data_IF_222323517597
#
_entry.id   IF_222323517597
#
_cell.length_a   1.000
_cell.length_b   1.000
_cell.length_c   1.000
_cell.angle_alpha   90.00
_cell.angle_beta   90.00
_cell.angle_gamma   90.00
#
_symmetry.space_group_name_H-M   'P 1'
#
loop_
_entity.id
_entity.type
_entity.pdbx_description
1 polymer ?
#
# COMPACT_ATOMS: atom_id res chain seq x y z
N UNK A 1 11.46 -2.92 16.48
CA UNK A 1 11.30 -1.50 15.60
C UNK A 1 9.61 -1.09 16.01
N UNK A 2 9.44 -0.13 16.18
CA UNK A 2 8.77 0.87 17.17
C UNK A 2 7.44 1.14 17.00
N UNK A 3 7.36 1.38 15.68
CA UNK A 3 5.88 1.31 15.01
C UNK A 3 5.05 2.45 15.75
N UNK A 4 5.75 3.87 15.50
CA UNK A 4 5.77 5.37 16.50
C UNK A 4 5.16 5.95 15.46
N UNK A 5 4.81 7.25 15.65
CA UNK A 5 3.72 8.23 15.52
C UNK A 5 4.77 9.47 14.98
N UNK A 6 4.54 10.15 14.30
CA UNK A 6 5.39 11.50 13.43
C UNK A 6 5.94 11.75 14.77
N UNK A 7 5.56 12.82 15.77
CA UNK A 7 5.93 12.68 16.79
C UNK A 7 6.80 12.16 18.14
N UNK A 8 6.88 10.56 18.12
CA UNK A 8 7.51 10.15 18.59
C UNK A 8 8.54 9.57 17.58
N UNK A 9 8.47 9.88 16.66
CA UNK A 9 9.83 9.50 15.86
C UNK A 9 10.24 10.64 16.15
N UNK A 10 10.17 11.81 16.28
CA UNK A 10 10.87 13.17 16.41
C UNK A 10 11.25 13.04 17.69
N UNK A 11 10.75 12.84 18.82
CA UNK A 11 11.80 12.53 20.16
C UNK A 11 12.19 11.57 20.07
N UNK A 12 12.23 10.30 19.46
CA UNK A 12 13.39 9.19 19.81
C UNK A 12 14.46 9.73 18.62
N UNK A 13 14.46 10.64 17.71
CA UNK A 13 16.00 11.32 17.24
C UNK A 13 16.52 11.90 18.11
N UNK A 14 15.77 12.98 18.89
CA UNK A 14 16.02 14.06 20.03
C UNK A 14 16.54 13.06 21.05
N UNK A 15 16.33 12.44 21.59
CA UNK A 15 16.87 11.26 22.48
C UNK A 15 17.73 10.85 22.08
N UNK A 16 18.40 9.83 21.05
CA UNK A 16 19.32 9.06 20.30
C UNK A 16 20.37 9.71 19.47
N UNK A 17 21.41 9.45 20.36
CA UNK A 17 22.76 10.25 19.93
C UNK A 17 23.62 9.47 18.22
N UNK A 18 22.65 8.10 17.96
CA UNK A 18 23.02 7.24 17.04
C UNK A 18 22.16 7.74 16.10
N UNK A 19 21.01 7.88 16.29
CA UNK A 19 20.09 8.72 15.10
C UNK A 19 20.60 10.15 15.02
N UNK A 20 21.05 10.62 15.43
CA UNK A 20 21.46 12.10 14.52
C UNK A 20 22.70 12.04 14.45
N UNK A 21 23.62 11.11 14.75
CA UNK A 21 24.66 10.90 13.70
C UNK A 21 24.63 10.14 13.03
N UNK A 22 23.26 9.27 12.63
CA UNK A 22 23.12 8.85 11.15
C UNK A 22 22.11 9.86 10.24
N UNK A 23 21.83 10.93 10.84
CA UNK A 23 21.27 11.95 10.42
C UNK A 23 22.24 13.13 9.28
N UNK A 24 23.55 12.89 10.16
CA UNK A 24 24.31 13.65 10.04
C UNK A 24 24.75 14.71 10.91
N UNK A 25 24.61 14.78 12.41
CA UNK A 25 25.07 15.48 13.07
C UNK A 25 26.21 15.21 13.31
N UNK A 26 26.86 16.52 13.46
CA UNK A 26 28.69 16.14 14.43
C UNK A 26 28.54 16.49 16.05
N UNK A 27 27.43 16.51 16.33
CA UNK A 27 27.37 16.21 17.82
C UNK A 27 25.90 16.04 18.66
N UNK A 28 25.76 15.91 19.30
CA UNK A 28 24.49 15.74 20.46
C UNK A 28 23.73 16.96 20.69
N UNK A 29 22.42 16.69 20.29
CA UNK A 29 21.54 17.99 20.40
C UNK A 29 20.06 17.79 21.15
N UNK A 30 20.23 18.26 22.08
CA UNK A 30 18.55 17.88 22.94
C UNK A 30 17.59 17.97 22.57
N UNK A 31 17.61 19.22 20.79
CA UNK A 31 16.28 20.00 20.68
C UNK A 31 16.01 19.09 19.31
N UNK A 32 14.70 19.11 19.28
CA UNK A 32 13.53 18.65 18.10
C UNK A 32 14.37 19.11 16.81
N UNK A 33 14.86 18.00 16.28
CA UNK A 33 15.87 18.19 14.93
C UNK A 33 14.67 19.12 13.74
N UNK A 34 13.23 18.95 13.48
CA UNK A 34 12.50 19.70 12.80
C UNK A 34 10.96 19.01 13.33
N UNK A 35 9.92 19.90 13.43
CA UNK A 35 8.49 20.11 13.64
C UNK A 35 7.95 18.75 12.79
N UNK A 36 7.10 17.47 13.94
CA UNK A 36 7.33 16.20 13.66
C UNK A 36 5.48 16.86 11.86
N UNK A 37 5.35 18.12 11.77
CA UNK A 37 4.63 17.41 10.96
C UNK A 37 5.44 17.73 9.26
N UNK A 38 6.60 17.98 9.34
CA UNK A 38 7.58 18.07 8.75
C UNK A 38 7.82 16.14 7.97
N UNK A 39 7.23 15.39 8.65
CA UNK A 39 7.65 14.43 8.40
C UNK A 39 6.63 13.79 6.77
N UNK A 40 5.44 14.77 7.10
CA UNK A 40 3.76 14.47 6.09
C UNK A 40 4.88 14.99 4.46
N UNK A 41 5.61 16.08 4.76
CA UNK A 41 6.57 16.85 3.49
C UNK A 41 7.75 16.25 3.34
N UNK A 42 8.66 14.84 4.07
CA UNK A 42 9.07 14.16 3.78
C UNK A 42 9.25 13.20 2.88
N UNK A 43 7.46 12.08 3.02
CA UNK A 43 6.86 11.55 2.87
C UNK A 43 6.19 12.13 1.51
N UNK A 44 6.20 13.02 0.91
CA UNK A 44 5.19 13.49 -0.09
C UNK A 44 6.60 13.91 -1.31
N UNK A 45 7.57 14.15 -0.98
CA UNK A 45 8.35 14.19 -1.64
C UNK A 45 9.51 12.99 -2.15
N UNK A 46 9.49 11.66 -0.71
CA UNK A 46 9.81 10.48 -1.46
C UNK A 46 9.17 9.55 -1.66
N UNK A 47 8.59 9.54 -3.15
CA UNK A 47 7.99 9.08 -3.81
C UNK A 47 8.07 7.57 -3.89
N UNK A 48 6.55 6.80 -4.50
CA UNK A 48 7.26 5.16 -5.05
C UNK A 48 8.29 5.28 -5.70
N UNK A 49 8.42 5.55 -7.17
CA UNK A 49 9.50 5.63 -7.70
C UNK A 49 10.62 5.63 -7.45
N UNK A 50 11.10 6.81 -6.47
CA UNK A 50 12.39 7.03 -5.92
C UNK A 50 12.85 5.95 -4.97
N UNK A 51 12.01 5.26 -3.88
CA UNK A 51 12.35 3.97 -3.17
C UNK A 51 12.34 2.63 -4.12
N UNK A 52 11.57 2.71 -5.55
CA UNK A 52 12.03 1.47 -6.03
C UNK A 52 12.91 1.49 -6.85
N UNK A 53 13.67 3.00 -7.11
CA UNK A 53 14.94 3.00 -7.94
C UNK A 53 16.10 2.77 -7.06
N UNK A 54 16.01 3.29 -5.50
CA UNK A 54 17.07 2.55 -4.41
C UNK A 54 16.94 1.55 -4.04
N UNK A 55 15.74 0.77 -4.37
CA UNK A 55 15.73 -0.98 -4.09
C UNK A 55 16.46 -1.82 -5.50
N UNK A 56 16.43 -1.18 -6.66
CA UNK A 56 16.73 -2.13 -7.96
C UNK A 56 18.71 -1.82 -7.87
N UNK A 57 18.93 -0.28 -7.10
CA UNK A 57 20.35 -0.32 -7.08
C UNK A 57 20.73 -0.94 -6.21
N UNK A 58 19.96 -1.32 -5.11
CA UNK A 58 20.43 -2.49 -3.78
C UNK A 58 20.81 -3.72 -4.72
N UNK A 59 19.64 -4.00 -5.57
CA UNK A 59 20.14 -5.42 -6.01
C UNK A 59 21.12 -5.22 -6.89
N UNK A 60 20.89 -4.17 -8.02
CA UNK A 60 22.44 -4.47 -9.05
C UNK A 60 23.30 -4.00 -8.78
N UNK A 61 23.86 -3.32 -6.83
CA UNK A 61 25.71 -3.26 -6.82
C UNK A 61 25.63 -4.64 -6.42
N UNK A 62 24.72 -5.11 -5.41
CA UNK A 62 24.61 -6.83 -4.98
C UNK A 62 25.04 -7.70 -6.06
N UNK A 63 25.02 -7.73 -7.63
CA UNK A 63 25.27 -8.35 -8.80
C UNK A 63 26.57 -8.33 -9.34
N UNK A 64 27.34 -6.85 -8.82
CA UNK A 64 28.67 -6.58 -8.86
C UNK A 64 29.18 -7.39 -8.02
N UNK A 65 28.81 -7.04 -6.97
CA UNK A 65 29.76 -7.39 -5.51
C UNK A 65 29.97 -8.89 -5.21
N UNK A 66 29.17 -9.38 -5.55
CA UNK A 66 28.63 -10.98 -5.20
C UNK A 66 29.41 -11.62 -6.52
N UNK A 67 29.64 -10.63 -7.53
CA UNK A 67 29.95 -12.12 -8.51
C UNK A 67 29.11 -12.54 -10.16
N UNK A 68 28.03 -12.27 -9.71
CA UNK A 68 27.33 -12.82 -10.64
C UNK A 68 27.44 -12.43 -12.24
N UNK A 69 28.10 -11.14 -11.96
CA UNK A 69 28.78 -11.11 -13.44
C UNK A 69 30.21 -10.88 -13.80
N UNK A 70 30.63 -11.57 -12.97
CA UNK A 70 32.25 -12.58 -13.69
C UNK A 70 32.39 -13.80 -14.51
N UNK A 71 30.95 -13.45 -15.35
CA UNK A 71 31.90 -14.62 -16.49
C UNK A 71 33.38 -14.04 -16.47
N UNK A 72 33.97 -14.90 -16.24
CA UNK A 72 35.56 -15.03 -16.70
C UNK A 72 36.01 -14.31 -17.56
N UNK A 73 36.53 -13.45 -17.37
CA UNK A 73 37.56 -12.78 -18.25
C UNK A 73 38.92 -13.68 -18.02
N UNK A 74 39.41 -14.42 -18.42
CA UNK A 74 40.52 -15.24 -19.16
C UNK A 74 41.15 -14.32 -20.21
N UNK A 75 42.63 -13.77 -20.18
CA UNK A 75 42.79 -12.68 -20.89
C UNK A 75 42.83 -13.52 -22.59
N UNK A 76 42.40 -12.67 -23.44
CA UNK A 76 43.04 -13.01 -25.41
C UNK A 76 42.86 -14.25 -25.68
N UNK A 77 42.16 -14.95 -26.03
CA UNK A 77 42.29 -15.37 -27.66
C UNK A 77 41.49 -14.48 -28.20
N UNK A 78 41.72 -13.73 -29.20
CA UNK A 78 41.09 -13.14 -30.86
C UNK A 78 40.77 -14.45 -31.39
N UNK A 79 39.14 -14.49 -31.59
CA UNK A 79 38.91 -15.06 -33.08
C UNK A 79 37.16 -14.99 -33.19
N UNK A 80 37.07 -13.97 -33.98
CA UNK A 80 35.48 -14.37 -35.08
C UNK A 80 34.26 -14.23 -34.43
N UNK A 81 33.46 -13.41 -34.09
CA UNK A 81 32.11 -12.95 -34.94
C UNK A 81 31.07 -13.76 -34.38
N UNK A 82 30.51 -13.86 -33.25
CA UNK A 82 29.35 -14.40 -32.42
C UNK A 82 28.33 -13.56 -32.25
N UNK A 83 27.22 -13.96 -32.99
CA UNK A 83 25.82 -13.46 -32.72
C UNK A 83 25.82 -13.46 -30.94
N UNK A 84 25.81 -11.78 -30.40
CA UNK A 84 25.35 -11.55 -28.97
C UNK A 84 24.30 -12.93 -28.52
N UNK A 85 24.18 -14.09 -28.34
CA UNK A 85 23.11 -14.75 -27.43
C UNK A 85 22.87 -14.29 -26.15
N UNK A 86 21.55 -14.08 -26.50
CA UNK A 86 21.02 -13.48 -25.05
C UNK A 86 21.29 -13.98 -24.00
N UNK A 87 21.90 -13.84 -22.57
CA UNK A 87 22.03 -14.12 -21.32
C UNK A 87 21.01 -15.00 -21.15
N UNK A 88 21.59 -16.76 -21.12
CA UNK A 88 20.75 -17.84 -20.64
C UNK A 88 19.40 -17.26 -18.87
N UNK A 89 18.68 -17.53 -19.31
CA UNK A 89 17.59 -17.00 -18.03
C UNK A 89 17.88 -18.23 -16.77
N UNK A 90 17.58 -17.34 -15.75
CA UNK A 90 18.23 -17.55 -14.36
C UNK A 90 17.44 -16.92 -13.36
N UNK A 91 17.71 -17.70 -12.43
CA UNK A 91 16.86 -17.39 -10.89
C UNK A 91 14.98 -17.41 -11.22
N UNK A 92 14.67 -17.13 -9.93
CA UNK A 92 12.97 -17.38 -10.00
C UNK A 92 12.30 -15.85 -9.57
N UNK A 93 11.46 -15.93 -10.41
CA UNK A 93 10.35 -14.52 -9.66
C UNK A 93 8.81 -14.95 -9.15
N UNK A 94 8.60 -14.48 -8.37
CA UNK A 94 7.15 -14.94 -7.43
C UNK A 94 6.62 -13.72 -7.49
N UNK A 95 5.24 -13.58 -7.84
CA UNK A 95 4.50 -12.65 -7.76
C UNK A 95 3.39 -12.78 -7.36
N UNK A 96 2.54 -11.98 -6.57
CA UNK A 96 1.26 -12.21 -5.67
C UNK A 96 1.05 -10.88 -5.40
N UNK A 97 -0.45 -10.68 -5.54
CA UNK A 97 -1.18 -9.16 -5.16
C UNK A 97 -1.56 -9.11 -3.60
N UNK A 98 -0.90 -8.61 -2.95
CA UNK A 98 -1.81 -7.97 -1.53
C UNK A 98 -2.81 -6.36 -1.11
N UNK A 99 -2.83 -6.63 -0.26
CA UNK A 99 -3.41 -4.97 0.22
C UNK A 99 -2.71 -4.74 1.58
N UNK A 100 -2.95 -3.54 1.62
CA UNK A 100 -2.60 -2.66 3.15
C UNK A 100 -4.24 -1.41 3.59
N UNK A 101 -4.04 -2.12 4.43
CA UNK A 101 -5.81 -1.41 5.09
C UNK A 101 -5.17 -0.24 5.76
N UNK A 102 -6.24 0.78 5.61
CA UNK A 102 -6.27 1.78 5.65
C UNK A 102 -6.56 2.37 7.33
N UNK A 103 -6.01 3.12 8.15
CA UNK A 103 -6.54 3.17 8.97
C UNK A 103 -7.50 4.19 8.93
N UNK A 104 -8.61 3.89 8.74
CA UNK A 104 -10.29 4.39 8.91
C UNK A 104 -11.01 3.49 9.82
N UNK A 105 -12.08 4.19 10.44
CA UNK A 105 -13.29 3.53 10.97
C UNK A 105 -14.00 2.45 10.04
N UNK A 106 -14.31 1.70 10.91
CA UNK A 106 -15.46 1.02 9.53
C UNK A 106 -16.49 1.43 9.39
N UNK A 107 -16.78 1.58 8.09
CA UNK A 107 -17.60 2.44 7.21
C UNK A 107 -19.09 2.31 7.43
N UNK A 108 -19.74 2.75 7.37
CA UNK A 108 -21.34 2.23 7.23
C UNK A 108 -21.85 3.62 6.96
N UNK A 109 -23.34 3.46 6.00
CA UNK A 109 -23.96 4.55 5.64
C UNK A 109 -24.42 5.64 6.96
N UNK A 110 -24.98 4.94 7.73
CA UNK A 110 -25.52 6.01 9.00
C UNK A 110 -24.46 6.98 9.46
N UNK A 111 -23.67 6.08 9.78
CA UNK A 111 -22.43 6.84 10.33
C UNK A 111 -21.32 7.79 9.93
N UNK A 112 -21.47 7.47 8.50
CA UNK A 112 -20.74 8.72 7.36
C UNK A 112 -21.66 9.67 7.10
N UNK A 113 -22.90 9.34 6.83
CA UNK A 113 -23.54 10.72 7.32
C UNK A 113 -23.93 11.50 8.31
N UNK A 114 -24.09 10.94 9.66
CA UNK A 114 -23.90 11.72 10.48
C UNK A 114 -22.74 12.74 10.86
N UNK A 115 -21.72 12.07 10.09
CA UNK A 115 -20.16 13.11 10.07
C UNK A 115 -20.05 14.31 9.07
N UNK A 116 -20.74 13.96 8.05
CA UNK A 116 -21.43 14.80 7.05
C UNK A 116 -22.31 15.98 7.25
N UNK A 117 -23.34 15.64 8.11
CA UNK A 117 -24.09 16.83 8.80
C UNK A 117 -23.30 17.50 9.67
N UNK A 118 -22.35 16.91 10.54
CA UNK A 118 -21.48 17.36 11.88
C UNK A 118 -20.59 18.41 10.97
N UNK A 119 -19.76 18.12 9.57
CA UNK A 119 -19.04 19.15 8.74
C UNK A 119 -20.05 20.27 8.30
N UNK A 120 -20.90 19.83 7.74
CA UNK A 120 -21.41 20.91 7.26
C UNK A 120 -22.66 22.04 8.25
N UNK A 121 -22.62 21.31 9.31
CA UNK A 121 -23.16 22.04 10.59
C UNK A 121 -21.84 23.31 10.87
N UNK A 122 -20.86 22.82 10.70
CA UNK A 122 -19.58 23.66 11.15
C UNK A 122 -19.08 24.34 9.93
N UNK A 123 -19.01 24.36 8.80
CA UNK A 123 -19.59 25.16 7.57
C UNK A 123 -19.96 26.01 7.39
N UNK A 124 -21.28 25.82 7.99
CA UNK A 124 -22.73 26.73 8.26
C UNK A 124 -21.82 27.91 9.05
N UNK A 125 -21.78 27.27 10.07
CA UNK A 125 -21.06 28.25 11.39
C UNK A 125 -19.90 29.30 10.54
N UNK A 126 -19.14 28.64 9.94
CA UNK A 126 -17.66 29.21 9.51
C UNK A 126 -18.23 30.18 8.82
N UNK A 127 -19.34 30.08 7.29
CA UNK A 127 -19.83 30.81 6.82
C UNK A 127 -20.85 32.27 6.79
N UNK A 128 -21.15 31.61 8.38
CA UNK A 128 -22.45 32.66 8.98
C UNK A 128 -21.81 33.55 9.60
N UNK A 129 -20.53 33.61 10.10
CA UNK A 129 -19.90 34.14 11.20
C UNK A 129 -19.43 35.52 11.29
N UNK A 130 -18.99 35.58 9.35
CA UNK A 130 -18.07 37.25 8.70
C UNK A 130 -19.71 38.30 8.35
N UNK A 131 -20.84 37.64 8.18
CA UNK A 131 -21.79 38.47 7.87
C UNK A 131 -23.49 38.41 8.36
N UNK A 132 -23.12 37.85 10.05
CA UNK A 132 -23.96 37.92 11.13
C UNK A 132 -24.50 39.54 11.29
N UNK A 133 -23.86 40.08 11.09
CA UNK A 133 -24.77 41.53 10.82
C UNK A 133 -25.35 42.16 9.49
N UNK A 134 -25.29 41.36 8.96
CA UNK A 134 -25.99 41.39 7.30
C UNK A 134 -27.32 40.09 6.91
N UNK A 135 -26.89 39.27 8.28
CA UNK A 135 -28.29 38.16 7.79
C UNK A 135 -28.07 37.76 9.58
N UNK A 136 -29.30 38.66 10.14
CA UNK A 136 -29.13 38.90 11.86
C UNK A 136 -29.74 37.03 12.01
N UNK A 137 -30.49 36.04 10.91
CA UNK A 137 -30.82 34.82 12.02
C UNK A 137 -30.24 33.95 10.62
N UNK A 138 -29.38 33.13 12.17
CA UNK A 138 -28.57 31.75 11.49
C UNK A 138 -29.05 30.73 11.03
N UNK A 139 -29.27 30.05 10.29
CA UNK A 139 -30.03 29.04 9.51
C UNK A 139 -30.14 28.21 10.61
N UNK A 140 -31.11 27.37 11.05
CA UNK A 140 -31.84 25.99 12.02
C UNK A 140 -31.64 24.99 11.26
N UNK A 141 -30.19 24.48 11.93
CA UNK A 141 -29.24 22.72 11.56
C UNK A 141 -29.92 22.28 12.09
N UNK A 142 -30.93 22.10 13.35
CA UNK A 142 -31.47 21.03 14.37
C UNK A 142 -30.40 20.09 14.60
N UNK A 143 -29.16 20.59 15.19
CA UNK A 143 -28.30 19.33 15.47
C UNK A 143 -28.25 18.76 16.61
N UNK A 144 -28.65 19.04 17.60
CA UNK A 144 -29.33 18.47 18.70
C UNK A 144 -30.27 17.33 18.13
N UNK A 145 -31.74 17.53 17.91
CA UNK A 145 -32.66 16.60 17.11
C UNK A 145 -31.80 15.80 16.15
N UNK A 146 -30.83 16.27 15.28
CA UNK A 146 -30.60 15.23 14.09
C UNK A 146 -29.08 14.09 14.63
N UNK A 147 -28.81 14.46 15.93
CA UNK A 147 -27.88 13.67 16.80
C UNK A 147 -28.29 12.39 17.46
N UNK A 148 -29.74 13.40 18.29
CA UNK A 148 -30.29 11.82 18.83
C UNK A 148 -31.13 11.37 18.11
N UNK A 149 -31.63 11.74 16.80
CA UNK A 149 -32.24 10.79 15.62
C UNK A 149 -31.16 9.41 15.70
N UNK A 150 -29.79 9.71 15.13
CA UNK A 150 -28.54 9.04 14.80
C UNK A 150 -28.36 8.24 15.93
N UNK A 151 -28.03 8.87 17.04
CA UNK A 151 -27.92 7.37 18.41
C UNK A 151 -29.18 6.69 18.90
N UNK A 152 -30.18 7.17 18.57
CA UNK A 152 -31.38 5.97 18.66
C UNK A 152 -31.02 4.58 18.04
N UNK A 153 -30.82 4.94 16.97
CA UNK A 153 -30.55 3.60 16.05
C UNK A 153 -28.73 3.15 16.24
N UNK A 154 -27.57 4.18 16.35
CA UNK A 154 -25.96 3.49 16.32
C UNK A 154 -26.07 2.98 17.31
N UNK A 155 -27.00 3.34 18.73
CA UNK A 155 -26.89 2.51 19.75
C UNK A 155 -27.10 0.89 19.79
N UNK A 156 -28.13 0.58 18.96
CA UNK A 156 -28.53 -0.76 19.05
C UNK A 156 -27.76 -1.33 18.51
N UNK A 157 -27.66 -2.52 19.25
CA UNK A 157 -26.80 -3.51 18.34
C UNK A 157 -27.06 -4.43 16.97
N UNK A 158 -28.23 -4.45 16.97
CA UNK A 158 -28.85 -4.87 15.43
C UNK A 158 -30.15 -4.61 14.82
N UNK A 159 -30.10 -3.07 14.13
CA UNK A 159 -30.90 -2.62 14.16
C UNK A 159 -31.96 -2.95 12.64
N UNK A 160 -32.60 -3.32 12.39
CA UNK A 160 -33.51 -3.33 11.27
C UNK A 160 -33.24 -2.90 9.94
N UNK A 161 -33.50 -4.09 9.07
CA UNK A 161 -33.44 -3.08 7.64
C UNK A 161 -33.66 -1.76 7.67
N UNK A 162 -35.40 -1.81 7.95
CA UNK A 162 -36.05 -1.10 8.13
C UNK A 162 -35.73 0.82 8.89
N UNK A 163 -35.82 0.24 10.02
CA UNK A 163 -34.93 1.38 10.62
C UNK A 163 -33.70 1.87 10.07
N UNK A 164 -32.74 1.00 9.88
CA UNK A 164 -31.44 1.69 8.89
C UNK A 164 -31.98 2.57 7.86
N UNK A 165 -32.81 1.98 7.10
CA UNK A 165 -33.51 3.09 6.18
C UNK A 165 -33.92 4.39 6.22
N UNK A 166 -35.16 4.40 7.37
CA UNK A 166 -35.29 5.38 8.06
C UNK A 166 -34.48 6.20 8.45
N UNK A 167 -33.48 5.66 9.11
CA UNK A 167 -32.40 6.53 10.16
C UNK A 167 -31.59 7.32 8.74
N UNK A 168 -30.83 6.27 7.85
CA UNK A 168 -30.59 6.97 6.42
C UNK A 168 -30.65 8.32 5.75
N UNK A 169 -32.57 8.12 5.72
CA UNK A 169 -33.54 8.93 5.16
C UNK A 169 -33.34 10.23 5.88
N UNK A 170 -34.09 10.19 7.54
CA UNK A 170 -33.41 11.20 8.01
C UNK A 170 -32.15 11.98 8.35
N UNK A 171 -31.16 11.40 8.27
CA UNK A 171 -29.77 12.38 7.74
C UNK A 171 -29.69 12.88 6.88
N UNK A 172 -29.99 11.95 5.53
CA UNK A 172 -30.12 12.42 4.00
C UNK A 172 -31.24 13.94 3.83
N UNK A 173 -32.08 14.09 4.72
CA UNK A 173 -32.94 15.03 4.76
C UNK A 173 -32.74 16.47 5.86
N UNK A 174 -31.24 16.17 6.34
CA UNK A 174 -30.38 17.21 7.49
C UNK A 174 -29.71 17.35 6.58
N UNK A 175 -28.73 16.64 5.79
CA UNK A 175 -28.20 17.21 4.83
C UNK A 175 -28.12 18.06 3.73
N UNK A 176 -29.16 17.57 2.73
CA UNK A 176 -30.54 18.47 2.11
C UNK A 176 -30.39 19.83 2.81
N UNK A 177 -31.23 20.16 3.77
CA UNK A 177 -31.00 21.04 4.14
C UNK A 177 -30.17 22.07 4.44
N UNK A 178 -28.91 21.70 5.02
CA UNK A 178 -27.52 21.92 5.84
C UNK A 178 -27.20 22.97 3.71
N UNK A 179 -26.97 22.02 3.09
CA UNK A 179 -26.63 22.39 1.36
C UNK A 179 -27.45 23.70 1.02
N UNK A 180 -28.52 23.46 1.62
CA UNK A 180 -29.24 24.69 1.17
C UNK A 180 -28.99 25.84 2.07
N UNK A 181 -29.02 25.63 3.36
CA UNK A 181 -28.32 26.67 4.06
C UNK A 181 -27.57 27.26 3.45
N UNK A 182 -25.99 26.67 2.98
CA UNK A 182 -24.75 27.00 2.21
C UNK A 182 -24.85 27.15 1.19
N UNK A 183 -25.77 27.09 0.45
CA UNK A 183 -26.12 28.23 -1.09
C UNK A 183 -26.69 29.40 -0.63
N UNK A 184 -28.10 29.43 0.68
CA UNK A 184 -28.48 30.61 0.52
C UNK A 184 -27.54 31.63 1.58
N UNK A 185 -26.42 30.64 2.21
CA UNK A 185 -25.80 32.03 3.02
C UNK A 185 -24.83 32.28 1.54
N UNK A 186 -24.25 31.57 0.88
CA UNK A 186 -23.59 32.33 -0.45
C UNK A 186 -24.36 33.23 -1.50
N UNK A 187 -25.46 33.09 -1.69
CA UNK A 187 -26.35 33.96 -2.03
C UNK A 187 -26.08 35.41 -1.55
N UNK A 188 -26.40 35.63 0.19
CA UNK A 188 -26.45 36.57 0.74
C UNK A 188 -24.65 37.36 0.95
N UNK A 189 -24.18 36.75 0.08
CA UNK A 189 -22.89 37.59 0.29
C UNK A 189 -21.58 36.50 0.71
N UNK A 190 -22.15 35.05 1.24
CA UNK A 190 -20.98 34.64 1.92
C UNK A 190 -20.07 33.70 0.61
N UNK A 191 -18.38 34.01 0.93
CA UNK A 191 -17.80 33.28 -0.28
C UNK A 191 -17.28 32.16 0.89
N UNK A 192 -17.40 31.27 -0.79
CA UNK A 192 -16.50 29.96 0.35
C UNK A 192 -14.68 30.45 0.13
N UNK A 193 -14.25 31.05 -0.04
CA UNK A 193 -12.88 31.53 0.15
C UNK A 193 -12.74 31.68 1.73
N UNK A 194 -13.64 32.12 2.84
CA UNK A 194 -13.44 32.20 4.21
C UNK A 194 -13.15 31.30 4.54
N UNK A 195 -13.96 30.16 4.02
CA UNK A 195 -13.29 28.40 4.32
C UNK A 195 -12.07 27.92 4.41
N UNK A 196 -11.37 27.79 5.07
CA UNK A 196 -9.98 26.85 5.48
C UNK A 196 -9.90 25.71 3.94
N UNK A 197 -9.14 25.78 3.51
CA UNK A 197 -8.90 24.44 2.70
C UNK A 197 -9.02 23.11 2.54
N UNK A 198 -9.06 23.15 4.32
CA UNK A 198 -9.93 21.38 4.64
C UNK A 198 -11.31 21.78 4.59
N UNK A 199 -11.80 22.80 4.91
CA UNK A 199 -13.29 22.44 5.24
C UNK A 199 -13.98 22.83 3.69
N UNK A 200 -13.53 23.81 2.78
CA UNK A 200 -14.00 23.80 1.64
C UNK A 200 -13.95 22.58 0.45
N UNK A 201 -12.44 21.76 0.58
CA UNK A 201 -12.31 20.15 0.13
C UNK A 201 -13.68 19.50 0.63
N UNK A 202 -13.93 19.32 2.21
CA UNK A 202 -14.47 18.40 3.20
C UNK A 202 -15.99 18.87 2.48
N UNK A 203 -16.83 19.98 2.29
CA UNK A 203 -17.70 20.80 1.56
C UNK A 203 -18.04 19.65 0.27
N UNK A 204 -16.87 19.84 -0.44
CA UNK A 204 -16.93 18.81 -1.65
C UNK A 204 -16.95 17.41 -1.58
N UNK A 205 -16.66 16.87 -0.75
CA UNK A 205 -16.84 14.99 -0.41
C UNK A 205 -17.88 15.20 0.05
N UNK A 206 -18.68 15.70 1.33
CA UNK A 206 -19.76 15.60 1.85
C UNK A 206 -21.04 15.94 0.36
N UNK A 207 -20.90 16.89 -0.84
CA UNK A 207 -21.72 16.88 -1.77
C UNK A 207 -21.93 15.81 -2.22
N UNK A 208 -20.42 14.84 -2.78
CA UNK A 208 -20.60 13.58 -3.25
C UNK A 208 -21.44 12.68 -2.82
N UNK A 209 -20.59 12.35 -1.18
CA UNK A 209 -21.76 11.21 -0.35
C UNK A 209 -22.54 11.56 -0.45
N UNK A 210 -23.94 12.97 0.10
CA UNK A 210 -24.32 13.07 -0.06
C UNK A 210 -25.47 12.38 -1.38
N UNK A 211 -25.17 12.85 -2.68
CA UNK A 211 -25.04 12.27 -4.08
C UNK A 211 -24.98 10.88 -4.19
N UNK A 212 -24.00 10.16 -3.68
CA UNK A 212 -23.99 8.71 -3.57
C UNK A 212 -24.83 7.97 -2.93
N UNK A 213 -24.81 8.28 -1.78
CA UNK A 213 -26.52 7.93 -0.87
C UNK A 213 -27.70 7.95 -1.18
N UNK A 214 -27.92 9.14 -1.64
CA UNK A 214 -29.30 9.61 -1.94
C UNK A 214 -29.68 9.01 -3.11
N UNK A 215 -28.62 8.45 -4.10
CA UNK A 215 -28.83 7.50 -5.62
C UNK A 215 -28.88 6.34 -4.96
N UNK A 216 -28.30 5.50 -3.85
CA UNK A 216 -28.59 4.31 -3.45
C UNK A 216 -29.58 3.95 -2.16
N UNK A 217 -30.08 5.39 -1.96
CA UNK A 217 -31.11 4.87 -1.24
C UNK A 217 -32.50 4.81 -1.82
N UNK A 218 -32.30 6.04 -3.07
CA UNK A 218 -33.82 6.09 -4.21
C UNK A 218 -33.91 4.79 -4.60
N UNK A 219 -32.77 4.52 -5.42
CA UNK A 219 -32.37 3.21 -5.68
C UNK A 219 -32.09 1.77 -5.19
N UNK A 220 -32.85 1.66 -4.10
CA UNK A 220 -32.41 0.34 -3.30
C UNK A 220 -31.57 -0.62 -3.68
N UNK A 221 -30.22 0.19 -3.94
CA UNK A 221 -29.08 -0.27 -3.97
C UNK A 221 -28.55 -0.61 -2.74
N UNK A 222 -27.01 -1.43 -2.92
CA UNK A 222 -26.11 -1.15 -1.62
C UNK A 222 -24.55 -1.07 -2.44
N UNK A 223 -24.49 -0.52 -3.74
CA UNK A 223 -22.84 -0.51 -4.45
C UNK A 223 -23.53 0.36 -5.06
N UNK A 224 -22.51 1.17 -5.36
CA UNK A 224 -22.20 2.57 -6.42
C UNK A 224 -20.93 2.28 -6.73
N UNK A 225 -20.34 2.65 -8.22
CA UNK A 225 -18.98 3.24 -8.44
C UNK A 225 -18.50 4.24 -7.71
N UNK A 226 -17.37 4.14 -7.32
CA UNK A 226 -16.55 5.75 -6.71
C UNK A 226 -17.07 5.47 -5.77
N UNK A 227 -17.44 4.44 -4.69
CA UNK A 227 -17.85 4.65 -3.12
C UNK A 227 -16.76 5.66 -2.38
N UNK A 228 -17.09 6.86 -1.60
CA UNK A 228 -16.75 6.81 -0.97
C UNK A 228 -17.39 6.39 0.55
N UNK A 229 -16.29 6.27 1.30
CA UNK A 229 -16.75 5.09 2.59
C UNK A 229 -15.79 6.24 3.76
N UNK A 230 -15.13 7.10 3.53
CA UNK A 230 -14.11 8.03 4.37
C UNK A 230 -14.53 9.19 4.15
N UNK A 231 -14.95 10.60 5.13
CA UNK A 231 -15.12 11.81 4.17
C UNK A 231 -13.42 12.03 4.45
N UNK A 232 -12.65 11.66 5.50
CA UNK A 232 -11.66 12.39 5.53
C UNK A 232 -10.00 11.20 4.61
N UNK A 233 -10.43 10.03 4.16
CA UNK A 233 -10.34 9.43 3.12
C UNK A 233 -11.19 9.11 2.29
N UNK A 234 -11.14 9.82 1.12
CA UNK A 234 -12.13 9.71 0.18
C UNK A 234 -11.79 9.10 -1.45
N UNK A 235 -10.49 8.67 -1.01
CA UNK A 235 -9.77 7.95 -1.91
C UNK A 235 -9.80 6.55 -2.02
N UNK A 236 -10.05 5.85 -0.44
CA UNK A 236 -10.03 4.82 -0.05
C UNK A 236 -11.41 4.24 -0.73
N UNK A 237 -11.35 3.00 -1.57
CA UNK A 237 -12.52 2.00 -2.06
C UNK A 237 -12.30 1.03 -0.73
N UNK A 238 -13.91 0.43 -1.44
CA UNK A 238 -14.20 -0.88 -0.60
C UNK A 238 -14.26 -1.89 -1.62
N UNK A 239 -12.64 -3.01 -1.81
CA UNK A 239 -12.62 -4.32 -2.62
C UNK A 239 -12.84 -5.31 -2.11
N UNK A 240 -13.72 -5.89 -2.85
CA UNK A 240 -14.43 -7.28 -2.20
C UNK A 240 -12.99 -8.56 -2.68
N UNK A 241 -12.95 -9.41 -1.75
CA UNK A 241 -11.42 -10.13 -1.84
C UNK A 241 -12.28 -11.73 -1.27
N UNK A 242 -13.51 -11.99 -0.81
CA UNK A 242 -14.01 -13.04 -1.14
C UNK A 242 -13.17 -13.98 0.09
N UNK A 243 -12.49 -13.71 1.40
CA UNK A 243 -11.74 -13.85 1.94
C UNK A 243 -12.82 -14.40 3.49
N UNK A 244 -12.67 -15.31 3.78
CA UNK A 244 -13.49 -15.56 5.14
C UNK A 244 -13.18 -14.84 6.43
N UNK A 245 -14.79 -14.23 6.71
CA UNK A 245 -15.12 -13.20 7.78
C UNK A 245 -14.67 -11.84 7.01
N UNK A 246 -13.56 -11.45 6.13
CA UNK A 246 -13.98 -10.30 5.96
C UNK A 246 -14.38 -10.29 4.43
N UNK A 247 -15.09 -9.96 3.58
CA UNK A 247 -15.57 -10.25 2.19
C UNK A 247 -15.46 -8.86 1.57
N UNK A 248 -15.22 -7.63 2.35
CA UNK A 248 -14.67 -6.31 1.76
C UNK A 248 -13.63 -5.75 2.48
N UNK A 249 -12.59 -5.49 2.01
CA UNK A 249 -11.38 -4.95 2.57
C UNK A 249 -11.34 -2.93 2.12
N UNK A 250 -10.78 -2.28 3.04
CA UNK A 250 -10.65 -1.08 2.52
C UNK A 250 -9.10 -0.56 2.88
N UNK A 251 -8.76 -0.30 1.85
CA UNK A 251 -7.21 -0.44 1.68
C UNK A 251 -6.76 -0.26 -0.06
N UNK A 252 -5.10 0.40 -0.05
CA UNK A 252 -4.76 0.35 -1.18
C UNK A 252 -4.39 -1.62 -1.70
N UNK A 253 -4.77 -1.45 -2.69
CA UNK A 253 -4.67 -3.10 -3.23
C UNK A 253 -3.22 -2.86 -3.87
N UNK A 254 -2.24 -3.74 -3.36
CA UNK A 254 -0.68 -4.00 -4.42
C UNK A 254 -0.56 -5.04 -4.86
N UNK A 255 0.75 -5.15 -6.48
CA UNK A 255 1.34 -5.84 -6.75
C UNK A 255 2.47 -6.18 -6.38
N UNK A 256 3.40 -6.98 -6.22
CA UNK A 256 4.44 -7.21 -5.66
C UNK A 256 5.33 -8.31 -6.02
N UNK A 257 6.26 -8.41 -6.71
CA UNK A 257 7.44 -9.28 -7.00
C UNK A 257 8.60 -9.50 -6.03
N UNK A 258 8.72 -10.95 -6.09
CA UNK A 258 9.79 -11.14 -4.96
C UNK A 258 11.09 -12.09 -5.57
N UNK A 259 12.18 -11.73 -5.82
CA UNK A 259 12.93 -12.22 -6.78
C UNK A 259 14.82 -12.34 -5.58
N UNK A 260 15.65 -13.25 -5.36
CA UNK A 260 16.51 -13.17 -4.76
C UNK A 260 16.17 -12.93 -2.77
N UNK A 261 15.09 -13.17 -2.47
CA UNK A 261 14.69 -12.52 -1.00
C UNK A 261 14.45 -10.95 -1.00
N UNK A 262 14.67 -10.30 -2.10
CA UNK A 262 14.07 -8.55 -2.50
C UNK A 262 12.21 -8.83 -2.65
N UNK A 263 11.80 -7.80 -2.41
CA UNK A 263 10.54 -7.66 -2.41
C UNK A 263 10.31 -6.31 -3.68
N UNK A 264 9.68 -6.24 -4.53
CA UNK A 264 9.44 -4.70 -5.26
C UNK A 264 7.95 -4.58 -4.95
N UNK A 265 7.48 -3.50 -4.93
CA UNK A 265 6.16 -2.79 -4.79
C UNK A 265 6.34 -2.39 -6.57
N UNK A 266 5.37 -3.06 -7.21
CA UNK A 266 5.16 -2.92 -8.81
C UNK A 266 3.96 -2.34 -9.19
N UNK A 267 2.68 -2.23 -8.67
CA UNK A 267 1.97 -1.89 -8.85
C UNK A 267 0.98 -1.34 -7.33
N UNK A 268 0.72 -0.17 -7.40
CA UNK A 268 -0.25 0.07 -5.97
C UNK A 268 -1.37 1.09 -6.62
N UNK A 269 -2.69 0.59 -6.36
CA UNK A 269 -3.20 1.46 -6.47
C UNK A 269 -5.21 1.21 -5.59
N UNK A 270 -5.85 2.69 -4.98
CA UNK A 270 -6.92 2.82 -4.46
C UNK A 270 -8.35 1.65 -5.29
N UNK A 271 -8.03 1.50 -6.47
CA UNK A 271 -9.06 0.76 -6.96
C UNK A 271 -8.25 -0.22 -7.32
N UNK A 272 -9.73 -1.41 -7.02
CA UNK A 272 -9.26 -2.89 -7.92
C UNK A 272 -8.38 -3.00 -9.68
N UNK A 273 -7.54 -3.48 -9.62
CA UNK A 273 -6.78 -3.47 -10.74
C UNK A 273 -7.02 -5.13 -11.26
N UNK A 274 -6.88 -6.02 -11.88
CA UNK A 274 -6.49 -7.64 -12.89
C UNK A 274 -4.87 -7.47 -12.37
N UNK A 275 -4.43 -8.16 -11.33
CA UNK A 275 -3.03 -8.12 -11.27
C UNK A 275 -2.74 -9.18 -12.23
N UNK A 276 -2.79 -10.01 -13.22
CA UNK A 276 -2.54 -10.80 -14.30
C UNK A 276 -2.05 -9.84 -15.40
N UNK A 277 -2.35 -8.70 -15.54
CA UNK A 277 -2.18 -7.58 -16.58
C UNK A 277 -0.94 -7.41 -16.12
N UNK A 278 -0.53 -7.33 -14.82
CA UNK A 278 0.96 -7.03 -14.64
C UNK A 278 2.61 -6.93 -14.91
N UNK A 279 2.15 -8.99 -15.12
CA UNK A 279 3.15 -9.63 -14.95
C UNK A 279 4.27 -9.63 -16.16
N UNK A 280 3.43 -8.86 -17.98
CA UNK A 280 4.72 -8.99 -18.69
C UNK A 280 5.44 -7.79 -18.24
N UNK A 281 5.52 -6.75 -17.74
CA UNK A 281 5.99 -5.42 -16.69
C UNK A 281 6.68 -5.54 -16.06
N UNK A 282 6.14 -6.72 -15.42
CA UNK A 282 7.43 -7.26 -14.32
C UNK A 282 8.54 -8.22 -14.34
N UNK A 283 8.04 -9.08 -15.34
CA UNK A 283 9.39 -9.41 -15.69
C UNK A 283 10.21 -9.08 -16.45
N UNK A 284 10.12 -7.78 -17.47
CA UNK A 284 10.71 -7.11 -17.93
C UNK A 284 11.52 -6.31 -17.02
N UNK A 285 10.64 -5.73 -15.83
CA UNK A 285 11.29 -4.89 -14.58
C UNK A 285 12.49 -5.95 -14.21
N UNK A 286 12.56 -7.26 -13.74
CA UNK A 286 13.32 -8.65 -13.65
C UNK A 286 14.23 -8.49 -14.63
N UNK A 287 14.25 -8.34 -15.68
CA UNK A 287 15.19 -8.57 -16.83
C UNK A 287 16.38 -7.14 -16.65
N UNK A 288 15.38 -6.30 -16.43
CA UNK A 288 15.82 -4.79 -16.20
C UNK A 288 16.89 -4.76 -15.18
N UNK A 289 16.83 -4.97 -13.85
CA UNK A 289 17.68 -5.15 -12.20
C UNK A 289 18.50 -6.16 -12.69
N UNK A 290 18.38 -7.68 -12.69
CA UNK A 290 19.52 -8.39 -13.20
C UNK A 290 20.32 -9.21 -14.08
N UNK A 291 19.81 -8.46 -15.03
CA UNK A 291 19.96 -8.12 -16.73
C UNK A 291 19.83 -9.73 -17.67
N UNK A 292 19.00 -10.12 -16.94
CA UNK A 292 18.67 -11.91 -17.62
C UNK A 292 17.23 -11.65 -17.05
N UNK A 293 16.70 -12.43 -17.99
CA UNK A 293 14.97 -12.99 -17.83
C UNK A 293 15.17 -14.29 -16.70
N UNK A 294 13.80 -14.70 -15.97
CA UNK A 294 13.78 -15.30 -14.93
C UNK A 294 13.95 -16.73 -15.47
N UNK A 295 14.86 -17.78 -14.84
CA UNK A 295 14.41 -19.48 -15.65
C UNK A 295 12.98 -20.11 -15.24
N UNK A 296 12.00 -19.27 -13.95
CA UNK A 296 10.68 -19.48 -14.01
C UNK A 296 9.72 -18.40 -12.73
N UNK A 297 8.75 -18.47 -13.39
CA UNK A 297 7.72 -17.75 -13.11
C UNK A 297 6.57 -18.15 -11.89
N UNK A 298 6.70 -17.78 -10.61
CA UNK A 298 6.41 -18.78 -9.20
C UNK A 298 4.55 -17.62 -9.36
N UNK A 299 3.49 -18.30 -9.95
CA UNK A 299 2.20 -17.47 -9.53
C UNK A 299 0.83 -17.62 -9.32
N UNK A 300 -0.20 -16.73 -8.90
CA UNK A 300 -1.56 -17.11 -8.45
C UNK A 300 -2.00 -17.60 -9.35
N UNK A 301 -3.83 -18.37 -9.49
CA UNK A 301 -3.86 -19.25 -10.75
C UNK A 301 -4.43 -17.79 -11.51
N UNK A 302 -4.54 -16.71 -11.18
CA UNK A 302 -5.29 -15.36 -11.84
C UNK A 302 -4.55 -14.82 -12.88
N UNK A 303 -3.09 -15.52 -12.63
CA UNK A 303 -2.06 -15.12 -13.74
C UNK A 303 -1.73 -15.90 -14.89
N UNK A 304 -2.63 -17.30 -14.55
CA UNK A 304 -2.08 -17.91 -15.80
C UNK A 304 -3.02 -18.11 -16.99
N UNK A 305 -3.21 -16.46 -17.78
CA UNK A 305 -3.21 -16.50 -18.57
C UNK A 305 -3.29 -17.06 -20.40
N UNK A 306 -3.50 -17.16 -21.25
CA UNK A 306 -3.25 -17.85 -22.60
C UNK A 306 -1.86 -16.38 -22.85
N UNK A 307 -2.59 -15.27 -22.55
CA UNK A 307 -1.37 -14.29 -23.31
C UNK A 307 -0.26 -14.58 -22.02
N UNK A 308 -0.11 -14.55 -21.17
CA UNK A 308 0.58 -14.69 -20.43
C UNK A 308 1.62 -16.23 -20.31
N UNK A 309 0.96 -16.86 -20.65
CA UNK A 309 1.51 -18.34 -21.01
C UNK A 309 2.67 -18.62 -22.22
N UNK A 310 1.78 -17.59 -23.44
CA UNK A 310 2.97 -17.12 -24.61
C UNK A 310 3.83 -16.55 -24.79
N UNK A 311 3.62 -15.56 -23.78
CA UNK A 311 4.69 -14.06 -23.18
C UNK A 311 5.63 -14.79 -22.62
N UNK A 312 5.44 -16.17 -21.84
CA UNK A 312 6.64 -16.92 -21.18
C UNK A 312 7.25 -17.77 -21.95
N UNK A 313 6.39 -18.77 -22.72
CA UNK A 313 6.64 -19.44 -23.97
C UNK A 313 8.03 -19.25 -24.39
N UNK A 314 7.35 -18.28 -25.29
CA UNK A 314 8.60 -17.26 -26.45
C UNK A 314 9.66 -16.77 -25.91
N UNK A 315 9.68 -16.93 -24.42
CA UNK A 315 11.23 -15.78 -23.73
C UNK A 315 11.82 -17.43 -22.92
N UNK A 316 11.36 -18.49 -23.15
CA UNK A 316 11.84 -20.05 -22.26
C UNK A 316 11.44 -19.65 -20.94
N UNK A 317 10.75 -19.50 -20.49
CA UNK A 317 10.43 -19.18 -18.88
C UNK A 317 9.30 -19.99 -18.56
N UNK A 318 9.70 -20.60 -17.65
CA UNK A 318 8.88 -21.87 -16.84
C UNK A 318 7.86 -21.32 -16.32
N UNK A 319 6.31 -20.79 -16.38
CA UNK A 319 5.50 -20.72 -15.55
C UNK A 319 5.19 -21.85 -14.79
N UNK A 320 4.85 -21.40 -13.56
CA UNK A 320 4.10 -22.52 -12.36
C UNK A 320 2.26 -22.81 -12.49
N UNK A 321 2.63 -24.08 -11.88
CA UNK A 321 1.44 -24.66 -11.69
C UNK A 321 0.43 -25.33 -13.29
N UNK A 322 -0.41 -26.09 -13.12
CA UNK A 322 -0.82 -27.19 -14.18
C UNK A 322 -1.21 -26.06 -15.58
N UNK A 323 -1.43 -26.98 -16.51
CA UNK A 323 -1.87 -26.64 -17.68
C UNK A 323 -3.47 -26.05 -17.83
N UNK A 324 -4.18 -24.50 -18.62
CA UNK A 324 -4.91 -24.21 -18.56
C UNK A 324 -5.99 -25.78 -19.16
N UNK A 325 -7.28 -25.38 -18.75
CA UNK A 325 -8.09 -26.78 -18.91
C UNK A 325 -8.49 -28.59 -18.49
N UNK A 326 -9.66 -29.28 -18.45
CA UNK A 326 -9.42 -30.24 -17.75
C UNK A 326 -8.06 -30.82 -17.23
N UNK A 327 -7.34 -30.88 -15.76
CA UNK A 327 -6.84 -31.47 -15.36
C UNK A 327 -6.67 -33.10 -16.20
N UNK A 328 -5.50 -33.75 -16.80
CA UNK A 328 -5.00 -35.37 -17.36
C UNK A 328 -5.38 -36.18 -15.89
N UNK A 329 -6.11 -37.13 -16.93
CA UNK A 329 -6.58 -38.42 -15.52
C UNK A 329 -5.62 -38.72 -14.53
N UNK A 330 -4.45 -38.55 -14.87
CA UNK A 330 -3.12 -39.37 -14.77
C UNK A 330 -2.36 -38.31 -14.73
N UNK A 331 -1.88 -37.79 -13.52
CA UNK A 331 -0.46 -37.22 -13.49
C UNK A 331 0.66 -37.82 -13.06
N UNK A 332 1.51 -37.43 -13.27
CA UNK A 332 3.04 -38.36 -13.41
C UNK A 332 3.16 -37.52 -11.53
N UNK A 333 4.25 -38.58 -11.36
CA UNK A 333 4.53 -38.52 -9.73
C UNK A 333 5.79 -37.40 -9.51
N UNK A 334 6.36 -36.62 -10.49
CA UNK A 334 6.88 -35.62 -10.68
C UNK A 334 6.69 -34.74 -11.08
N UNK A 335 5.61 -34.52 -11.89
CA UNK A 335 4.65 -33.58 -11.84
C UNK A 335 3.92 -32.54 -10.67
N UNK A 336 3.31 -33.99 -9.60
CA UNK A 336 3.08 -33.85 -8.24
C UNK A 336 4.29 -33.17 -7.54
N UNK A 337 5.34 -33.48 -7.27
CA UNK A 337 6.07 -33.16 -6.32
C UNK A 337 6.82 -31.76 -6.88
N UNK A 338 6.36 -31.20 -8.53
CA UNK A 338 7.23 -30.13 -9.12
C UNK A 338 5.99 -29.23 -8.83
N UNK A 339 5.11 -29.75 -8.36
CA UNK A 339 3.93 -28.55 -8.01
C UNK A 339 3.92 -28.29 -6.79
N UNK A 340 4.30 -29.49 -5.82
CA UNK A 340 4.87 -29.19 -3.89
C UNK A 340 5.86 -27.90 -3.80
N UNK A 341 6.75 -28.18 -5.00
CA UNK A 341 8.12 -27.39 -4.66
C UNK A 341 7.74 -25.87 -5.16
N UNK A 342 6.87 -25.98 -6.41
CA UNK A 342 6.43 -24.66 -6.87
C UNK A 342 5.42 -23.64 -5.77
N UNK A 343 4.80 -24.75 -4.89
CA UNK A 343 3.82 -24.01 -3.86
C UNK A 343 4.94 -23.35 -2.82
N UNK A 344 5.70 -24.23 -2.47
CA UNK A 344 6.87 -23.61 -1.34
C UNK A 344 7.42 -22.78 -1.76
N UNK A 345 7.79 -22.56 -3.49
CA UNK A 345 8.75 -21.36 -3.53
C UNK A 345 7.94 -20.20 -3.24
N UNK A 346 6.19 -20.44 -3.74
CA UNK A 346 5.38 -19.10 -3.62
C UNK A 346 5.26 -18.58 -2.14
N UNK A 347 5.08 -19.62 -1.53
CA UNK A 347 5.11 -19.15 -0.20
C UNK A 347 5.89 -18.41 0.48
N UNK A 348 7.43 -18.39 0.28
CA UNK A 348 8.19 -17.35 0.55
C UNK A 348 7.36 -15.61 0.25
N UNK A 349 6.84 -15.35 -0.70
CA UNK A 349 6.34 -13.81 -0.91
C UNK A 349 5.59 -13.82 0.12
N UNK A 350 4.06 -14.69 0.90
CA UNK A 350 3.45 -14.52 1.59
C UNK A 350 3.88 -14.65 3.07
N UNK A 351 4.92 -15.53 3.09
CA UNK A 351 5.76 -15.14 4.19
C UNK A 351 7.13 -13.28 4.21
N UNK A 352 7.17 -12.81 3.27
CA UNK A 352 7.26 -11.34 3.33
C UNK A 352 5.61 -9.97 3.38
N UNK A 353 5.27 -10.67 2.93
CA UNK A 353 3.69 -10.09 3.14
C UNK A 353 3.44 -10.23 5.03
N UNK A 354 3.55 -11.64 5.52
CA UNK A 354 3.19 -11.54 6.74
C UNK A 354 4.10 -10.54 7.44
N UNK A 355 5.71 -10.67 6.99
CA UNK A 355 6.81 -9.75 7.32
C UNK A 355 5.90 -7.91 7.93
N UNK A 356 5.67 -8.10 6.45
CA UNK A 356 5.30 -6.79 6.23
C UNK A 356 4.35 -6.27 7.37
N UNK A 357 3.48 -6.89 7.38
CA UNK A 357 1.91 -6.86 8.44
C UNK A 357 2.08 -6.95 9.91
N UNK A 358 3.04 -8.01 10.06
CA UNK A 358 3.20 -8.21 11.53
C UNK A 358 4.15 -7.18 12.01
N UNK A 359 5.37 -6.56 11.29
CA UNK A 359 6.43 -5.83 12.30
C UNK A 359 7.00 -4.53 11.35
N UNK A 360 6.19 -4.41 10.39
CA UNK A 360 6.50 -3.14 9.74
C UNK A 360 5.55 -2.41 9.12
N UNK A 361 3.88 -2.68 10.14
CA UNK A 361 2.63 -1.64 9.82
C UNK A 361 1.83 -1.93 8.87
N UNK A 362 2.39 -2.81 7.40
CA UNK A 362 1.69 -2.80 6.77
C UNK A 362 0.18 -3.39 6.73
N UNK A 363 -0.15 -4.12 7.95
CA UNK A 363 -2.16 -4.19 8.43
C UNK A 363 -2.35 -2.65 8.80
N UNK A 364 -2.29 -1.70 8.96
CA UNK A 364 -2.90 -0.40 9.37
C UNK A 364 -1.42 0.41 8.89
N UNK A 365 -1.90 0.87 7.74
CA UNK A 365 -1.65 2.44 7.26
C UNK A 365 -2.27 3.70 7.85
N UNK A 366 -1.16 3.99 8.47
CA UNK A 366 -1.87 5.11 9.45
C UNK A 366 -1.77 6.77 9.03
N UNK A 367 -1.13 6.74 7.48
CA UNK A 367 -1.04 7.86 6.90
C UNK A 367 -2.09 8.30 6.24
N UNK A 368 -2.51 9.64 6.19
CA UNK A 368 -3.95 9.89 5.75
C UNK A 368 -4.40 10.40 4.45
N UNK A 369 -3.69 11.13 3.63
CA UNK A 369 -2.96 11.64 2.64
C UNK A 369 -2.60 10.37 1.54
N UNK A 370 -3.39 10.27 0.04
CA UNK A 370 -3.10 9.39 -0.52
C UNK A 370 -1.49 9.21 -1.01
N UNK A 371 -0.62 9.75 -1.29
CA UNK A 371 0.56 10.40 -1.92
C UNK A 371 1.05 9.41 -0.36
N UNK A 372 1.08 10.28 0.55
CA UNK A 372 1.91 9.79 1.97
C UNK A 372 2.12 8.64 2.44
N UNK A 373 0.54 7.91 2.32
CA UNK A 373 -0.45 6.76 2.32
C UNK A 373 0.84 5.85 1.79
N UNK A 374 1.39 5.68 0.11
CA UNK A 374 1.59 5.07 -0.28
C UNK A 374 3.50 5.50 -0.63
N UNK A 375 3.63 6.39 0.07
CA UNK A 375 5.31 6.41 0.49
C UNK A 375 5.83 5.70 1.91
N UNK A 376 4.75 5.55 2.61
CA UNK A 376 4.41 4.68 4.44
C UNK A 376 4.52 2.70 3.78
N UNK A 377 3.76 2.70 2.03
CA UNK A 377 3.42 1.12 1.94
C UNK A 377 4.76 1.08 1.24
N UNK A 378 5.65 2.02 0.61
CA UNK A 378 6.41 1.97 -0.26
C UNK A 378 7.96 1.28 1.05
N UNK A 379 8.14 2.59 1.65
CA UNK A 379 8.81 2.45 2.64
C UNK A 379 8.74 1.07 3.22
N UNK A 380 7.80 0.34 3.81
CA UNK A 380 7.80 -0.68 4.60
C UNK A 380 8.81 -1.64 3.58
N UNK A 381 8.56 -1.84 1.95
CA UNK A 381 9.26 -2.83 1.06
C UNK A 381 10.52 -2.17 1.23
N UNK A 382 11.05 -1.09 0.75
CA UNK A 382 12.81 -1.02 1.42
C UNK A 382 12.84 -1.16 2.70
N UNK A 383 12.82 -1.08 3.78
CA UNK A 383 12.69 -1.82 5.14
C UNK A 383 12.92 -3.01 4.80
N UNK A 384 12.31 -3.65 4.36
CA UNK A 384 12.53 -5.25 3.89
C UNK A 384 13.53 -5.87 3.59
N UNK A 385 13.58 -5.12 2.62
CA UNK A 385 14.92 -5.07 1.90
C UNK A 385 16.22 -5.24 2.41
N UNK A 386 16.30 -3.62 3.20
CA UNK A 386 17.61 -3.93 3.75
C UNK A 386 17.28 -4.14 4.60
N UNK A 387 16.73 -4.92 5.70
CA UNK A 387 16.63 -5.81 5.99
C UNK A 387 17.53 -7.70 5.82
N UNK A 388 16.60 -8.05 4.54
CA UNK A 388 17.74 -9.12 3.40
C UNK A 388 19.02 -8.72 3.89
N UNK A 389 19.27 -7.24 3.04
CA UNK A 389 20.96 -6.61 2.42
C UNK A 389 21.60 -7.33 3.82
N UNK A 390 20.94 -6.51 5.31
CA UNK A 390 21.93 -6.64 6.51
C UNK A 390 22.14 -7.72 6.97
N UNK A 391 21.13 -9.02 6.41
CA UNK A 391 21.44 -10.26 7.40
C UNK A 391 22.61 -11.40 5.98
N UNK A 392 22.40 -10.58 4.37
CA UNK A 392 23.18 -11.59 3.98
C UNK A 392 24.48 -10.90 4.60
N UNK A 393 24.85 -9.35 4.81
CA UNK A 393 26.36 -9.46 4.93
C UNK A 393 26.56 -9.60 6.40
N UNK A 394 25.98 -9.71 7.57
CA UNK A 394 26.00 -10.34 8.58
C UNK A 394 26.11 -12.01 8.17
N UNK A 395 25.82 -12.80 7.12
CA UNK A 395 25.75 -13.75 7.13
C UNK A 395 27.75 -14.32 6.86
N UNK A 396 27.83 -13.50 5.94
CA UNK A 396 28.80 -13.10 5.06
C UNK A 396 30.36 -13.27 6.07
N UNK A 397 29.40 -11.94 6.93
CA UNK A 397 30.46 -11.80 7.86
C UNK A 397 31.16 -13.04 9.01
N UNK A 398 30.16 -13.65 9.01
CA UNK A 398 30.04 -14.78 10.17
C UNK A 398 31.01 -15.71 9.27
N UNK A 399 30.82 -16.35 8.31
CA UNK A 399 31.77 -17.11 7.21
C UNK A 399 32.90 -16.72 7.45
N UNK A 400 33.59 -15.50 7.42
CA UNK A 400 34.60 -14.96 7.03
C UNK A 400 35.06 -15.40 8.07
N UNK A 401 34.20 -14.68 9.49
CA UNK A 401 34.93 -15.10 10.89
C UNK A 401 35.10 -16.26 11.34
N UNK A 402 34.04 -17.42 10.45
CA UNK A 402 34.60 -18.58 10.85
C UNK A 402 35.61 -19.47 10.00
N UNK A 403 35.67 -19.34 8.65
CA UNK A 403 36.86 -19.25 8.00
C UNK A 403 38.68 -19.30 8.85
N UNK A 404 38.47 -17.79 9.15
CA UNK A 404 39.70 -17.47 9.69
C UNK A 404 39.62 -17.83 11.15
N UNK A 405 38.81 -18.27 11.82
CA UNK A 405 38.67 -19.05 13.73
C UNK A 405 39.72 -20.48 12.92
N UNK A 406 38.88 -21.18 12.07
CA UNK A 406 39.06 -22.35 11.64
C UNK A 406 40.54 -22.46 11.25
N UNK A 407 41.28 -21.32 10.34
CA UNK A 407 42.91 -21.13 10.35
C UNK A 407 43.61 -21.36 11.06
N UNK A 408 43.30 -20.65 12.36
CA UNK A 408 43.84 -20.25 13.59
C UNK A 408 43.78 -21.94 14.85
N UNK A 409 42.70 -23.14 14.65
CA UNK A 409 43.12 -24.39 15.12
C UNK A 409 43.75 -25.27 14.42
N UNK A 410 44.51 -25.19 13.09
CA UNK A 410 45.12 -26.09 12.76
C UNK A 410 46.42 -25.36 12.42
N UNK A 411 47.66 -25.35 13.68
CA UNK A 411 49.20 -25.51 13.78
C UNK A 411 49.37 -26.61 14.28
N UNK A 412 49.38 -27.71 13.50
CA UNK A 412 50.56 -28.90 13.84
C UNK A 412 52.10 -28.00 14.65
N UNK A 413 52.07 -28.08 15.96
CA UNK A 413 53.04 -27.87 16.80
C UNK A 413 53.78 -29.39 16.29
N UNK A 414 54.95 -29.07 15.12
CA UNK A 414 55.28 -30.15 15.00
C UNK A 414 57.06 -29.94 16.10
N UNK A 415 56.78 -30.66 16.92
CA UNK A 415 58.54 -31.00 17.46
C UNK A 415 59.11 -32.22 17.57
#
# INVERSE_FOLDING_TARGET
>A
KLGTSDRETVEQIKENPYLQYFLGRSAYSNEAPFEASMLVHFRARIGVNLINQVNKKMVSNQGELTGFHRGEKSPEKEEKGEEKSEPKNQGKLIVDATCAPADIRYPNDLGILNQAREQTEKIIDSLYEPIKDKFPKKPKTYREQARKAYLEVAKRRRPSQKQRRKAIKKQLQYIKRNLAHIEQLMAVGASLSWLSKRQYKMLLVVAEVYRQQLWMWSNKKQSIENRIVSLTQPHVRPIVRGKAGKPVELLAKLSASCGNGYVFLDHLSWDNFNESGDLKEQIEEFKRYTGFYPESVHVDKIYRTRENRAYCRERGIRMSGPPLGRPPANISKEKKKQALEDERIRNAIEGKFGQAKRRFNLNRVMAKLPSTSQTAISVTFLVINLSTLLRQVLCLFLCFFRERTNFLLFSPLCY
#
